data_IF_928709017209
#
_entry.id   IF_928709017209
#
_cell.length_a   1.000
_cell.length_b   1.000
_cell.length_c   1.000
_cell.angle_alpha   90.00
_cell.angle_beta   90.00
_cell.angle_gamma   90.00
#
_symmetry.space_group_name_H-M   'P 1'
#
loop_
_entity.id
_entity.type
_entity.pdbx_description
1 polymer ?
#
# COMPACT_ATOMS: atom_id res chain seq x y z
N UNK A 1 23.36 -12.92 18.50
CA UNK A 1 23.16 -14.55 17.42
C UNK A 1 22.99 -14.12 16.18
N UNK A 2 23.68 -13.88 15.12
CA UNK A 2 23.76 -14.01 14.33
C UNK A 2 22.83 -14.95 13.26
N UNK A 3 22.31 -14.71 12.16
CA UNK A 3 21.50 -15.46 11.32
C UNK A 3 22.49 -16.60 11.13
N UNK A 4 23.45 -16.72 10.76
CA UNK A 4 24.10 -17.99 10.58
C UNK A 4 24.09 -19.49 11.96
N UNK A 5 24.64 -18.29 12.93
CA UNK A 5 24.81 -18.96 14.14
C UNK A 5 22.89 -19.23 15.26
N UNK A 6 21.84 -18.65 14.58
CA UNK A 6 20.80 -18.77 14.83
C UNK A 6 20.09 -20.13 13.32
N UNK A 7 20.96 -19.97 12.23
CA UNK A 7 20.10 -20.72 11.84
C UNK A 7 20.87 -21.86 12.10
N UNK A 8 21.94 -22.07 12.53
CA UNK A 8 22.20 -23.91 13.07
C UNK A 8 22.05 -24.15 14.30
N UNK A 9 21.74 -23.45 15.46
CA UNK A 9 20.95 -23.76 16.25
C UNK A 9 19.67 -24.17 16.34
N UNK A 10 19.04 -23.67 15.40
CA UNK A 10 17.46 -24.14 14.99
C UNK A 10 17.60 -26.05 14.12
N UNK A 11 18.51 -25.70 13.56
CA UNK A 11 18.45 -26.91 12.38
C UNK A 11 18.76 -27.89 13.59
N UNK A 12 19.88 -27.52 14.63
CA UNK A 12 20.27 -28.67 15.63
C UNK A 12 19.18 -28.79 16.67
N UNK A 13 18.09 -27.92 16.85
CA UNK A 13 16.51 -28.41 17.78
C UNK A 13 16.00 -29.29 16.96
N UNK A 14 15.95 -28.36 15.69
CA UNK A 14 14.90 -29.78 15.17
C UNK A 14 15.52 -31.25 14.68
N UNK A 15 17.00 -31.17 14.64
CA UNK A 15 17.36 -32.84 14.52
C UNK A 15 17.31 -33.53 15.86
N UNK A 16 16.63 -32.69 17.06
CA UNK A 16 16.45 -33.50 18.15
C UNK A 16 15.26 -33.85 18.46
N UNK A 17 14.11 -33.55 17.57
CA UNK A 17 13.28 -33.34 17.58
C UNK A 17 12.34 -34.79 17.25
N UNK A 18 11.76 -35.69 17.34
CA UNK A 18 11.70 -37.37 17.44
C UNK A 18 10.83 -36.96 15.97
N UNK A 19 10.80 -38.10 14.93
CA UNK A 19 10.88 -37.94 13.64
C UNK A 19 9.03 -37.99 13.33
N UNK A 20 8.44 -38.45 14.40
CA UNK A 20 6.92 -38.51 14.20
C UNK A 20 6.78 -37.35 14.74
N UNK A 21 6.86 -36.49 15.18
CA UNK A 21 6.68 -35.05 15.68
C UNK A 21 7.00 -33.84 14.82
N UNK A 22 7.94 -34.04 13.88
CA UNK A 22 8.96 -33.19 12.92
C UNK A 22 8.22 -32.90 11.90
N UNK A 23 6.99 -33.27 11.14
CA UNK A 23 6.02 -32.86 10.85
C UNK A 23 5.37 -31.67 10.87
N UNK A 24 4.58 -31.93 12.44
CA UNK A 24 3.93 -30.83 13.41
C UNK A 24 4.46 -29.60 13.62
N UNK A 25 5.19 -29.64 14.18
CA UNK A 25 6.72 -29.10 14.22
C UNK A 25 6.95 -28.00 13.51
N UNK A 26 7.45 -28.38 12.11
CA UNK A 26 6.97 -27.80 10.76
C UNK A 26 6.28 -27.31 10.39
N UNK A 27 4.76 -27.78 10.55
CA UNK A 27 3.53 -27.33 10.13
C UNK A 27 3.38 -25.67 11.46
N UNK A 28 3.56 -26.36 12.72
CA UNK A 28 3.17 -25.43 13.49
C UNK A 28 4.50 -24.04 12.78
N UNK A 29 5.82 -23.83 12.77
CA UNK A 29 6.14 -23.11 12.85
C UNK A 29 6.27 -22.60 11.18
N UNK A 30 5.54 -23.00 10.54
CA UNK A 30 5.38 -22.57 9.02
C UNK A 30 3.87 -21.23 9.65
N UNK A 31 3.03 -21.99 10.36
CA UNK A 31 1.49 -21.24 10.59
C UNK A 31 1.23 -20.56 11.41
N UNK A 32 2.70 -20.25 12.49
CA UNK A 32 2.38 -19.99 14.19
C UNK A 32 2.81 -18.69 14.09
N UNK A 33 1.92 -17.68 13.95
CA UNK A 33 2.21 -15.90 14.48
C UNK A 33 2.86 -15.82 15.67
N UNK A 34 2.85 -16.72 16.74
CA UNK A 34 4.00 -16.97 17.94
C UNK A 34 5.25 -16.33 17.39
N UNK A 35 5.59 -16.47 16.45
CA UNK A 35 7.09 -16.49 15.79
C UNK A 35 7.79 -15.50 15.45
N UNK A 36 6.20 -14.53 15.29
CA UNK A 36 6.14 -13.35 14.95
C UNK A 36 5.86 -12.10 15.89
N UNK A 37 5.98 -12.93 16.88
CA UNK A 37 6.03 -11.80 18.59
C UNK A 37 7.38 -11.25 18.57
N UNK A 38 8.38 -11.69 18.26
CA UNK A 38 9.80 -10.70 18.66
C UNK A 38 10.26 -9.83 17.20
N UNK A 39 9.44 -9.73 16.22
CA UNK A 39 9.17 -8.93 14.98
C UNK A 39 8.05 -7.69 15.23
N UNK A 40 7.36 -7.97 16.80
CA UNK A 40 6.20 -6.73 16.80
C UNK A 40 7.44 -5.29 18.00
N UNK A 41 7.41 -4.57 16.74
CA UNK A 41 8.09 -3.47 17.35
C UNK A 41 7.09 -2.46 17.24
N UNK A 42 7.38 -1.88 18.60
CA UNK A 42 7.24 -0.35 19.02
C UNK A 42 6.23 0.51 17.37
N UNK A 43 7.32 0.46 16.20
CA UNK A 43 6.56 0.99 15.10
C UNK A 43 5.25 0.66 14.88
N UNK A 44 5.06 -0.68 14.53
CA UNK A 44 3.48 -1.49 14.22
C UNK A 44 2.51 -1.43 15.54
N UNK A 45 2.69 -0.86 16.72
CA UNK A 45 1.56 -0.01 17.81
C UNK A 45 1.50 1.15 17.45
N UNK A 46 2.25 2.17 17.35
CA UNK A 46 2.39 3.29 16.70
C UNK A 46 1.04 3.76 15.49
N UNK A 47 1.37 2.59 14.39
CA UNK A 47 0.88 2.94 13.24
C UNK A 47 -0.69 2.43 13.79
N UNK A 48 -0.94 1.50 14.75
CA UNK A 48 -2.22 0.63 14.86
C UNK A 48 -2.92 1.73 16.09
N UNK A 49 -2.09 2.25 16.78
CA UNK A 49 -2.95 3.24 17.53
C UNK A 49 -3.71 4.55 16.52
N UNK A 50 -3.12 4.97 15.72
CA UNK A 50 -3.31 5.88 14.67
C UNK A 50 -4.30 5.77 13.94
N UNK A 51 -4.21 4.39 13.24
CA UNK A 51 -5.46 3.51 12.45
C UNK A 51 -6.39 3.87 13.58
N UNK A 52 -6.58 3.35 14.59
CA UNK A 52 -7.86 3.38 15.74
C UNK A 52 -8.29 4.76 15.67
N UNK A 53 -7.31 6.01 15.85
CA UNK A 53 -7.71 7.21 16.36
C UNK A 53 -8.44 7.51 14.99
N UNK A 54 -7.85 7.22 13.98
CA UNK A 54 -8.30 7.53 12.81
C UNK A 54 -9.99 6.80 11.93
N UNK A 55 -10.05 5.65 12.69
CA UNK A 55 -11.48 4.87 12.47
C UNK A 55 -12.47 5.55 13.21
N UNK A 56 -12.16 6.28 14.70
CA UNK A 56 -13.34 7.10 15.39
C UNK A 56 -13.75 8.24 14.81
N UNK A 57 -13.17 9.27 13.58
CA UNK A 57 -13.59 9.98 13.38
C UNK A 57 -13.99 10.06 11.73
N UNK A 58 -14.05 8.70 10.83
CA UNK A 58 -13.88 8.14 9.67
C UNK A 58 -15.16 7.34 9.67
N UNK A 59 -15.97 7.38 8.30
CA UNK A 59 -17.00 6.54 8.16
C UNK A 59 -15.98 5.31 8.06
N UNK A 60 -16.40 3.77 7.97
CA UNK A 60 -16.24 2.61 8.14
C UNK A 60 -15.55 2.21 6.54
N UNK A 61 -15.89 2.82 5.83
CA UNK A 61 -15.18 2.78 4.09
C UNK A 61 -14.57 3.84 3.82
N UNK A 62 -13.79 4.58 5.16
CA UNK A 62 -12.99 5.67 5.12
C UNK A 62 -12.91 6.50 4.18
N UNK A 63 -14.27 7.00 3.38
CA UNK A 63 -14.29 7.58 2.26
C UNK A 63 -14.96 8.83 2.54
N UNK A 64 -14.85 10.23 2.35
CA UNK A 64 -15.08 11.15 2.71
C UNK A 64 -16.14 11.66 1.61
N UNK A 65 -17.36 12.33 2.59
CA UNK A 65 -18.59 12.61 1.14
C UNK A 65 -17.74 13.45 -0.13
N UNK A 66 -16.99 14.35 0.28
CA UNK A 66 -16.16 15.33 -1.24
C UNK A 66 -15.68 14.48 -1.95
N UNK A 67 -15.53 12.96 -1.79
CA UNK A 67 -14.56 12.46 -2.93
C UNK A 67 -15.54 12.12 -3.99
N UNK A 68 -16.24 13.15 -4.60
CA UNK A 68 -17.75 12.47 -5.53
C UNK A 68 -16.84 12.00 -6.48
N UNK A 69 -15.88 12.02 -7.38
CA UNK A 69 -15.43 11.53 -8.40
C UNK A 69 -15.09 10.04 -7.91
N UNK A 70 -14.17 9.64 -7.01
CA UNK A 70 -14.06 8.20 -6.36
C UNK A 70 -15.21 7.51 -6.36
N UNK A 71 -16.25 7.87 -5.55
CA UNK A 71 -17.47 7.83 -5.73
C UNK A 71 -18.31 6.72 -7.02
N UNK A 72 -18.67 7.99 -8.03
CA UNK A 72 -18.70 8.13 -8.99
C UNK A 72 -18.37 6.35 -10.46
N UNK A 73 -17.03 6.37 -10.19
CA UNK A 73 -16.00 5.85 -10.54
C UNK A 73 -16.11 3.77 -10.06
N UNK A 74 -16.28 4.24 -8.66
CA UNK A 74 -17.18 2.72 -8.11
C UNK A 74 -17.80 2.46 -8.52
N UNK A 75 -19.39 3.34 -8.68
CA UNK A 75 -20.17 2.86 -9.40
C UNK A 75 -20.68 2.35 -10.20
N UNK A 76 -19.38 2.78 -11.16
CA UNK A 76 -19.66 2.57 -12.87
C UNK A 76 -18.71 1.20 -12.71
N UNK A 77 -18.16 0.79 -11.91
CA UNK A 77 -17.34 -0.67 -11.94
C UNK A 77 -18.44 -1.99 -12.51
N UNK A 78 -17.95 -2.61 -13.66
CA UNK A 78 -18.93 -3.60 -13.85
C UNK A 78 -19.06 -4.65 -12.48
N UNK A 79 -18.40 -5.06 -11.96
CA UNK A 79 -18.85 -5.87 -10.55
C UNK A 79 -18.96 -4.90 -9.40
N UNK A 80 -20.09 -4.94 -8.64
CA UNK A 80 -20.03 -3.96 -7.70
C UNK A 80 -18.74 -4.11 -6.48
N UNK A 81 -18.21 -2.83 -6.20
CA UNK A 81 -17.18 -2.52 -5.58
C UNK A 81 -17.34 -2.04 -4.32
N UNK A 82 -16.77 -2.28 -3.18
CA UNK A 82 -16.54 -1.69 -1.90
C UNK A 82 -15.41 -1.08 -1.78
N UNK A 83 -14.86 0.15 -1.20
CA UNK A 83 -13.65 0.47 -0.42
C UNK A 83 -13.81 0.42 1.16
N UNK A 84 -12.28 -0.21 1.02
CA UNK A 84 -11.70 -0.69 2.54
C UNK A 84 -10.32 -0.37 2.60
N UNK A 85 -10.12 0.67 4.01
CA UNK A 85 -9.03 1.51 3.45
C UNK A 85 -7.96 0.38 4.35
N UNK A 86 -7.17 -0.49 3.69
CA UNK A 86 -5.62 -1.05 4.16
C UNK A 86 -5.00 -0.48 5.08
N UNK A 87 -4.78 0.83 5.40
CA UNK A 87 -4.17 1.64 6.97
C UNK A 87 -5.16 0.64 7.53
N UNK A 88 -6.48 1.61 7.39
CA UNK A 88 -7.35 0.97 8.91
C UNK A 88 -7.69 -0.40 9.49
N UNK A 89 -7.76 -1.09 7.84
CA UNK A 89 -8.19 -2.34 8.77
C UNK A 89 -7.47 -3.25 7.75
N UNK A 90 -7.14 -4.28 8.42
CA UNK A 90 -6.48 -5.64 8.14
C UNK A 90 -7.26 -6.40 7.44
N UNK A 91 -6.69 -7.66 6.90
CA UNK A 91 -7.85 -8.80 6.05
C UNK A 91 -8.97 -8.93 7.28
N UNK A 92 -7.90 -9.98 8.41
CA UNK A 92 -8.76 -10.53 9.68
C UNK A 92 -9.27 -9.64 10.36
N UNK A 93 -9.56 -7.96 10.49
CA UNK A 93 -10.43 -6.97 10.52
C UNK A 93 -11.43 -6.94 9.98
N UNK A 94 -11.55 -7.38 8.36
CA UNK A 94 -12.23 -7.18 7.44
C UNK A 94 -13.59 -8.21 7.88
N UNK A 95 -12.26 -9.34 8.01
CA UNK A 95 -12.99 -10.67 7.97
C UNK A 95 -13.91 -10.53 9.09
N UNK A 96 -13.69 -10.10 10.74
CA UNK A 96 -14.48 -10.14 11.89
C UNK A 96 -15.63 -9.02 11.28
N UNK A 97 -15.66 -7.73 10.69
CA UNK A 97 -16.37 -6.64 10.65
C UNK A 97 -17.59 -7.72 9.25
N UNK A 98 -17.46 -8.54 8.65
CA UNK A 98 -18.15 -9.24 7.97
C UNK A 98 -19.04 -10.65 8.72
N UNK A 99 -18.27 -10.71 9.53
CA UNK A 99 -19.24 -11.94 10.69
C UNK A 99 -19.95 -10.82 11.63
N UNK A 100 -19.85 -9.69 12.00
CA UNK A 100 -20.43 -8.79 12.43
C UNK A 100 -21.78 -8.00 11.78
N UNK A 101 -21.77 -8.75 10.98
CA UNK A 101 -22.95 -8.09 10.07
C UNK A 101 -22.49 -6.51 9.61
N UNK A 102 -21.56 -5.98 9.92
CA UNK A 102 -20.78 -5.14 9.54
C UNK A 102 -21.02 -4.26 8.33
N UNK A 103 -20.09 -5.38 7.76
CA UNK A 103 -19.58 -5.15 6.27
C UNK A 103 -20.54 -6.72 5.68
N UNK A 104 -20.07 -7.26 4.35
CA UNK A 104 -20.40 -8.09 3.64
C UNK A 104 -19.64 -8.04 2.54
N UNK A 105 -18.72 -9.94 1.92
CA UNK A 105 -17.93 -9.75 1.26
C UNK A 105 -18.81 -9.78 -0.30
N UNK A 106 -20.08 -10.47 0.00
CA UNK A 106 -20.79 -10.70 -1.16
C UNK A 106 -22.07 -9.54 -1.53
N UNK A 107 -22.61 -9.86 -2.94
CA UNK A 107 -24.00 -9.05 -2.59
C UNK A 107 -24.69 -9.77 -3.47
N UNK A 108 -25.95 -9.70 -3.24
CA UNK A 108 -27.58 -10.31 -3.78
C UNK A 108 -27.57 -10.63 -5.55
N UNK A 109 -27.22 -10.91 -6.23
CA UNK A 109 -27.87 -11.21 -7.96
C UNK A 109 -29.32 -10.36 -7.67
N UNK A 110 -30.10 -10.54 -6.89
CA UNK A 110 -31.35 -10.62 -6.97
C UNK A 110 -31.75 -10.14 -5.53
N UNK A 111 -31.90 -8.92 -5.10
CA UNK A 111 -32.08 -8.46 -3.72
C UNK A 111 -33.03 -9.03 -3.22
N UNK A 112 -32.39 -9.55 -1.88
CA UNK A 112 -33.10 -10.58 -0.99
C UNK A 112 -33.10 -11.89 -1.05
N UNK A 113 -32.43 -12.60 -2.43
CA UNK A 113 -32.22 -13.60 -2.73
C UNK A 113 -30.69 -14.47 -1.97
N UNK A 114 -30.87 -15.72 -1.71
CA UNK A 114 -29.89 -16.27 -1.50
C UNK A 114 -28.64 -16.89 -2.18
N UNK A 115 -28.73 -15.90 -3.38
CA UNK A 115 -28.01 -16.21 -4.85
C UNK A 115 -26.92 -14.91 -4.64
N UNK A 116 -25.86 -15.43 -4.16
CA UNK A 116 -24.93 -14.14 -3.91
C UNK A 116 -23.38 -14.11 -4.89
N UNK A 117 -22.74 -12.84 -4.83
CA UNK A 117 -21.46 -13.29 -5.82
C UNK A 117 -21.01 -12.21 -5.20
N UNK A 118 -19.52 -12.30 -5.33
CA UNK A 118 -18.20 -11.83 -4.31
C UNK A 118 -18.37 -10.49 -4.70
N UNK A 119 -18.09 -9.25 -3.91
CA UNK A 119 -17.85 -7.63 -4.14
C UNK A 119 -16.21 -7.96 -4.05
N UNK A 120 -16.27 -6.81 -5.03
CA UNK A 120 -14.20 -6.64 -5.24
C UNK A 120 -14.22 -5.36 -4.19
N UNK A 121 -13.21 -5.79 -3.71
CA UNK A 121 -12.73 -5.06 -2.58
C UNK A 121 -11.76 -3.53 -3.67
N UNK A 122 -11.39 -1.95 -2.63
CA UNK A 122 -10.12 -1.53 -3.00
C UNK A 122 -9.76 -1.08 -2.20
N UNK A 123 -8.49 -0.52 -1.73
CA UNK A 123 -7.83 0.47 -0.90
C UNK A 123 -7.26 1.60 -2.12
N UNK A 124 -7.39 2.88 -1.58
CA UNK A 124 -6.19 3.79 -2.15
C UNK A 124 -5.59 4.30 -1.63
N UNK A 125 -4.85 3.42 -0.26
CA UNK A 125 -3.65 3.73 1.16
C UNK A 125 -2.87 2.29 1.29
N UNK A 126 -2.06 2.56 1.64
CA UNK A 126 -0.59 1.76 2.10
C UNK A 126 -1.34 0.98 3.36
N UNK A 127 -1.26 0.00 3.39
CA UNK A 127 -1.26 -0.95 4.46
C UNK A 127 -0.14 -1.13 5.63
N UNK A 128 -0.20 -1.06 6.57
CA UNK A 128 0.68 -0.94 7.26
C UNK A 128 2.16 -1.77 7.03
N UNK A 129 1.84 -3.01 6.23
CA UNK A 129 2.79 -3.84 6.03
C UNK A 129 3.55 -2.93 4.83
N UNK A 130 3.00 -2.44 4.24
CA UNK A 130 3.59 -1.67 2.67
C UNK A 130 4.05 -0.27 3.21
N UNK A 131 3.76 0.11 4.40
CA UNK A 131 4.46 1.50 4.65
C UNK A 131 5.44 0.83 5.61
N UNK A 132 5.76 -0.35 6.38
CA UNK A 132 7.20 -0.72 6.70
C UNK A 132 8.13 -1.30 6.05
N UNK A 133 7.25 -1.73 4.41
CA UNK A 133 8.28 -2.25 3.02
C UNK A 133 8.56 -1.10 2.69
N UNK A 134 8.02 -0.01 2.67
CA UNK A 134 8.70 1.27 1.80
C UNK A 134 9.16 2.36 2.98
N UNK A 135 9.64 2.32 4.26
CA UNK A 135 10.37 2.76 5.21
C UNK A 135 11.53 2.02 5.31
N UNK A 136 11.65 0.88 5.41
CA UNK A 136 12.57 0.33 5.51
C UNK A 136 13.59 -0.86 4.61
N UNK A 137 13.41 -0.66 3.68
CA UNK A 137 13.47 -1.06 2.11
C UNK A 137 13.85 -0.25 0.65
N UNK A 138 12.93 0.52 0.98
CA UNK A 138 12.77 1.44 -0.74
C UNK A 138 13.24 3.11 -0.27
N UNK A 139 12.80 3.42 1.23
CA UNK A 139 13.06 4.84 1.19
C UNK A 139 14.58 4.76 1.78
N UNK A 140 15.45 6.11 0.98
CA UNK A 140 16.80 6.16 1.88
C UNK A 140 16.53 6.70 3.32
N UNK A 141 17.27 7.36 4.03
CA UNK A 141 17.57 7.99 4.99
C UNK A 141 17.23 9.49 4.81
N UNK A 142 16.05 9.46 5.24
CA UNK A 142 15.52 11.24 4.75
C UNK A 142 15.56 12.35 5.47
N UNK A 143 17.04 12.50 6.32
CA UNK A 143 17.24 13.32 7.37
C UNK A 143 17.71 14.24 6.36
N UNK A 144 16.91 15.66 6.08
CA UNK A 144 17.17 16.95 5.99
C UNK A 144 16.70 16.80 3.99
N UNK A 145 16.02 15.83 3.98
CA UNK A 145 15.77 15.82 2.72
C UNK A 145 14.10 16.39 3.08
N UNK A 146 13.55 16.53 1.64
CA UNK A 146 11.88 16.75 1.40
C UNK A 146 11.44 15.96 0.92
N UNK A 147 10.74 15.08 1.56
CA UNK A 147 9.98 13.86 0.78
C UNK A 147 8.40 14.47 0.46
N UNK A 148 7.84 14.25 -0.58
CA UNK A 148 6.68 15.00 -1.19
C UNK A 148 5.09 13.57 -1.17
N UNK A 149 4.07 13.87 -0.71
CA UNK A 149 3.14 12.67 -1.31
C UNK A 149 2.52 13.52 -1.89
N UNK A 150 1.89 12.89 -3.38
CA UNK A 150 1.01 13.03 -3.76
C UNK A 150 -0.71 12.44 -3.45
N UNK A 151 -1.67 12.84 -3.48
CA UNK A 151 -3.01 12.50 -2.99
C UNK A 151 -2.82 11.56 -1.97
N UNK A 152 -2.18 12.03 -0.62
CA UNK A 152 -1.66 11.22 0.91
C UNK A 152 -2.92 11.01 1.38
N UNK A 153 -4.35 11.23 0.83
CA UNK A 153 -5.45 10.62 1.44
C UNK A 153 -5.50 11.07 2.84
N UNK A 154 -5.49 10.48 3.88
CA UNK A 154 -5.38 10.44 5.64
C UNK A 154 -4.07 10.76 5.99
N UNK A 155 -2.76 11.05 5.08
CA UNK A 155 -1.64 11.07 5.34
C UNK A 155 -1.03 9.78 6.39
N UNK A 156 -0.83 8.58 5.99
CA UNK A 156 -0.26 7.64 6.37
C UNK A 156 1.18 7.44 6.17
N UNK A 157 1.89 8.01 4.91
CA UNK A 157 3.17 8.57 4.52
C UNK A 157 3.43 9.50 5.56
N UNK A 158 2.85 10.98 5.20
CA UNK A 158 3.12 11.93 5.59
C UNK A 158 1.86 12.46 6.84
N UNK A 159 1.99 13.32 7.89
CA UNK A 159 1.27 13.46 8.65
C UNK A 159 1.21 15.08 7.90
N UNK A 160 1.89 15.48 7.32
CA UNK A 160 2.16 17.03 6.56
C UNK A 160 1.25 17.23 5.17
N UNK A 161 0.09 18.11 5.37
CA UNK A 161 -0.93 18.48 4.80
C UNK A 161 -0.53 19.60 3.72
N UNK A 162 -0.53 19.69 2.49
CA UNK A 162 -0.68 20.90 1.79
C UNK A 162 -1.76 20.64 0.75
N UNK A 163 -3.02 21.24 1.17
CA UNK A 163 -4.36 21.19 0.36
C UNK A 163 -3.96 21.83 -0.85
N UNK A 164 -3.55 21.61 -1.79
CA UNK A 164 -3.45 22.51 -3.52
C UNK A 164 -3.66 21.64 -4.83
N UNK A 165 -3.64 21.76 -5.39
CA UNK A 165 -3.38 21.11 -7.34
C UNK A 165 -2.36 20.98 -7.32
N UNK A 166 -1.78 19.67 -7.50
CA UNK A 166 -0.45 19.20 -7.81
C UNK A 166 0.33 20.05 -9.08
N UNK A 167 -0.63 19.88 -10.08
CA UNK A 167 -0.18 21.32 -11.92
C UNK A 167 -0.18 22.80 -10.74
N UNK A 168 -0.27 23.00 -9.83
CA UNK A 168 0.46 24.46 -9.30
C UNK A 168 1.49 24.43 -8.56
N UNK A 169 1.91 23.16 -8.23
CA UNK A 169 3.46 22.69 -7.34
C UNK A 169 4.35 23.08 -8.05
N UNK A 170 5.12 23.42 -8.92
CA UNK A 170 6.31 23.22 -9.68
C UNK A 170 7.15 23.46 -9.18
N UNK A 171 7.29 24.62 -8.24
CA UNK A 171 8.51 24.65 -7.26
C UNK A 171 8.48 23.75 -5.87
N UNK A 172 7.40 23.02 -5.73
CA UNK A 172 7.79 22.12 -4.60
C UNK A 172 8.30 20.76 -5.27
N UNK A 173 7.36 20.47 -6.62
CA UNK A 173 7.90 19.36 -7.30
C UNK A 173 9.69 19.17 -7.79
N UNK A 174 10.23 20.13 -8.43
CA UNK A 174 11.60 20.54 -8.89
C UNK A 174 12.44 20.84 -7.22
N UNK A 175 11.77 21.03 -6.30
CA UNK A 175 12.61 20.67 -4.94
C UNK A 175 12.95 19.29 -4.12
N UNK A 176 11.83 18.71 -4.79
CA UNK A 176 11.91 17.50 -3.88
C UNK A 176 12.65 16.65 -3.84
N UNK A 177 13.17 15.96 -3.40
CA UNK A 177 14.47 14.93 -3.15
C UNK A 177 13.76 13.67 -2.93
N UNK A 178 12.70 13.13 -2.57
CA UNK A 178 11.58 11.88 -3.26
C UNK A 178 10.12 12.25 -3.19
N UNK A 179 9.57 11.62 -4.05
CA UNK A 179 8.05 11.79 -4.66
C UNK A 179 7.81 10.95 -4.15
N UNK A 180 6.23 10.20 -3.17
CA UNK A 180 5.70 8.87 -3.84
C UNK A 180 4.04 9.56 -4.11
N UNK A 181 3.52 8.75 -4.92
CA UNK A 181 2.66 8.41 -5.36
C UNK A 181 1.59 6.85 -5.56
N UNK A 182 1.15 7.12 -4.79
CA UNK A 182 0.32 5.67 -4.34
C UNK A 182 -1.14 5.69 -4.83
N UNK A 183 -1.57 4.87 -5.89
CA UNK A 183 -3.06 5.20 -6.53
C UNK A 183 -3.67 6.57 -6.59
N UNK A 184 -2.96 7.63 -6.98
CA UNK A 184 -3.06 9.10 -6.51
C UNK A 184 -4.31 9.18 -8.08
N UNK A 185 -4.56 8.71 -8.96
CA UNK A 185 -5.22 9.82 -10.28
C UNK A 185 -6.69 8.45 -11.02
N UNK A 186 -6.64 7.19 -10.52
CA UNK A 186 -7.12 6.66 -11.23
C UNK A 186 -8.94 7.06 -11.07
N UNK A 187 -9.06 7.01 -9.83
CA UNK A 187 -10.42 7.08 -8.76
C UNK A 187 -10.63 8.63 -9.09
N UNK A 188 -9.62 9.16 -8.44
CA UNK A 188 -9.95 10.52 -8.46
C UNK A 188 -9.98 11.71 -9.08
N UNK A 189 -10.11 11.75 -10.80
CA UNK A 189 -9.68 12.45 -11.46
C UNK A 189 -9.93 11.61 -12.92
N UNK A 190 -10.62 12.70 -13.80
CA UNK A 190 -11.08 12.25 -15.28
C UNK A 190 -9.98 11.83 -16.08
N UNK A 191 -9.74 11.17 -16.92
CA UNK A 191 -8.36 10.43 -17.94
C UNK A 191 -7.78 12.14 -18.73
N UNK A 192 -8.44 12.62 -19.16
CA UNK A 192 -7.86 14.39 -19.60
C UNK A 192 -7.11 15.17 -18.57
N UNK A 193 -7.64 15.02 -17.05
CA UNK A 193 -7.19 15.75 -16.24
C UNK A 193 -6.10 14.56 -15.71
N UNK A 194 -5.64 13.61 -15.73
CA UNK A 194 -5.04 12.70 -14.84
C UNK A 194 -3.53 12.65 -16.42
N UNK A 195 -3.97 13.01 -17.44
CA UNK A 195 -2.83 13.32 -18.64
C UNK A 195 -2.38 14.66 -18.49
N UNK A 196 -2.97 15.47 -17.68
CA UNK A 196 -2.64 17.34 -17.79
C UNK A 196 -1.81 16.66 -16.54
N UNK A 197 -1.97 16.19 -15.10
CA UNK A 197 -1.18 16.05 -13.88
C UNK A 197 0.01 14.99 -14.33
N UNK A 198 -0.09 14.10 -14.91
CA UNK A 198 1.04 13.31 -15.50
C UNK A 198 2.12 13.93 -15.98
N UNK A 199 1.60 15.05 -17.33
CA UNK A 199 2.50 16.00 -17.83
C UNK A 199 2.91 17.02 -17.15
N UNK A 200 2.23 17.17 -16.61
CA UNK A 200 2.76 18.17 -15.11
C UNK A 200 4.40 17.81 -14.41
N UNK A 201 3.91 16.89 -13.85
CA UNK A 201 4.92 15.89 -12.80
C UNK A 201 6.03 15.44 -13.47
N UNK A 202 5.84 14.94 -15.01
CA UNK A 202 7.03 14.40 -15.97
C UNK A 202 7.63 15.92 -16.34
N UNK A 203 7.40 16.99 -16.07
CA UNK A 203 7.95 18.52 -16.45
C UNK A 203 8.63 19.04 -15.38
N UNK A 204 8.09 18.85 -14.04
CA UNK A 204 8.95 19.49 -13.16
C UNK A 204 9.74 18.43 -11.77
N UNK A 205 8.95 17.32 -12.03
CA UNK A 205 10.09 16.31 -11.10
C UNK A 205 11.13 16.06 -11.82
N UNK A 206 12.30 16.65 -12.13
CA UNK A 206 13.40 16.41 -12.98
C UNK A 206 14.72 16.93 -12.14
N UNK A 207 14.76 17.08 -11.10
CA UNK A 207 16.46 16.57 -9.88
C UNK A 207 16.51 15.50 -10.35
N UNK A 208 18.23 15.44 -10.71
CA UNK A 208 19.07 14.33 -10.93
C UNK A 208 19.19 13.72 -9.87
N UNK A 209 19.09 12.16 -9.47
CA UNK A 209 18.95 11.39 -8.27
C UNK A 209 18.13 12.05 -7.44
N UNK A 210 16.73 12.51 -7.99
CA UNK A 210 15.93 12.25 -6.99
C UNK A 210 14.58 11.01 -7.00
N UNK A 211 14.43 10.58 -6.04
CA UNK A 211 13.77 9.11 -6.30
C UNK A 211 11.86 9.76 -6.08
N UNK A 212 11.43 8.64 -6.81
CA UNK A 212 10.00 8.25 -6.95
C UNK A 212 9.34 7.07 -7.36
N UNK A 213 8.64 7.07 -6.02
CA UNK A 213 7.86 5.99 -5.95
C UNK A 213 6.48 5.78 -5.91
N UNK A 214 6.09 4.68 -6.74
CA UNK A 214 4.71 4.74 -7.61
C UNK A 214 4.54 3.31 -7.68
N UNK A 215 2.68 3.64 -6.88
CA UNK A 215 1.76 2.33 -7.17
C UNK A 215 0.53 2.65 -8.02
N UNK A 216 0.50 1.81 -8.95
CA UNK A 216 1.10 0.94 -9.69
C UNK A 216 2.44 1.61 -10.27
N UNK A 217 3.31 0.53 -11.04
CA UNK A 217 4.17 0.80 -11.75
C UNK A 217 4.10 2.67 -12.74
N UNK A 218 4.77 3.12 -13.35
CA UNK A 218 4.82 4.01 -13.75
C UNK A 218 4.21 3.93 -15.43
N UNK A 219 4.68 2.68 -15.77
CA UNK A 219 4.65 1.76 -17.20
C UNK A 219 2.73 1.50 -17.02
N UNK A 220 2.55 0.88 -16.12
CA UNK A 220 0.89 0.69 -15.89
C UNK A 220 0.44 1.91 -16.03
N UNK A 221 0.44 2.54 -15.63
CA UNK A 221 -0.27 3.94 -15.23
C UNK A 221 -0.12 4.89 -16.19
N UNK A 222 0.61 5.57 -17.00
CA UNK A 222 0.61 5.45 -18.48
C UNK A 222 0.30 4.75 -19.15
N UNK A 223 0.14 3.70 -19.54
CA UNK A 223 -0.41 2.70 -20.89
C UNK A 223 -1.98 2.73 -20.61
N UNK A 224 -2.37 2.73 -18.96
CA UNK A 224 -3.67 2.78 -18.98
C UNK A 224 -4.43 4.35 -19.69
N UNK A 225 -3.53 4.92 -19.81
CA UNK A 225 -4.06 6.75 -20.27
C UNK A 225 -3.27 6.84 -21.51
N UNK A 226 -2.90 5.73 -22.79
CA UNK A 226 -2.09 6.00 -23.67
C UNK A 226 -1.15 6.75 -24.03
N UNK A 227 -0.49 7.12 -22.38
CA UNK A 227 0.77 7.96 -22.82
C UNK A 227 2.42 7.29 -22.70
N UNK A 228 2.49 8.13 -24.16
CA UNK A 228 4.09 7.77 -24.19
C UNK A 228 4.91 8.03 -23.12
N UNK A 229 5.40 6.73 -22.16
CA UNK A 229 6.69 6.86 -21.50
C UNK A 229 7.91 8.11 -22.00
N UNK A 230 8.18 8.83 -21.08
CA UNK A 230 9.40 10.06 -21.51
C UNK A 230 10.64 9.51 -21.58
N UNK A 231 11.37 9.24 -22.49
CA UNK A 231 12.80 8.42 -22.05
C UNK A 231 13.51 9.40 -21.48
N UNK A 232 14.43 8.88 -20.65
CA UNK A 232 15.54 9.99 -20.24
C UNK A 232 14.95 10.96 -18.93
N UNK A 233 13.84 10.31 -18.23
CA UNK A 233 13.02 11.09 -17.35
C UNK A 233 13.55 10.24 -16.02
N UNK A 234 13.05 8.86 -15.74
CA UNK A 234 13.53 8.13 -14.64
C UNK A 234 13.87 7.21 -15.18
N UNK A 235 15.08 6.32 -14.34
CA UNK A 235 15.34 4.55 -14.80
C UNK A 235 14.89 3.96 -13.09
N UNK A 236 14.10 2.60 -13.56
CA UNK A 236 13.66 2.25 -12.64
C UNK A 236 15.41 1.18 -11.55
N UNK A 237 14.71 1.13 -10.27
CA UNK A 237 15.39 0.67 -9.44
C UNK A 237 15.35 -1.09 -8.99
N UNK A 238 15.83 -1.98 -9.39
CA UNK A 238 15.20 -3.27 -8.83
C UNK A 238 15.16 -3.40 -7.33
N UNK A 239 14.08 -3.33 -6.76
CA UNK A 239 13.49 -3.73 -5.06
C UNK A 239 13.78 -5.35 -4.98
N UNK A 240 14.44 -5.51 -3.56
CA UNK A 240 13.81 -6.69 -3.22
C UNK A 240 12.62 -7.25 -2.69
N UNK A 241 11.96 -7.97 -3.56
CA UNK A 241 10.76 -8.36 -2.60
C UNK A 241 10.73 -9.29 -1.74
N UNK A 242 11.78 -10.55 -1.57
CA UNK A 242 11.92 -11.09 -0.92
C UNK A 242 12.06 -11.24 0.91
N UNK A 243 11.49 -10.56 1.23
CA UNK A 243 11.74 -10.22 2.49
C UNK A 243 9.88 -10.56 3.53
N UNK A 244 10.24 -10.77 4.63
CA UNK A 244 9.53 -11.07 5.60
C UNK A 244 8.79 -10.41 6.06
N UNK A 245 7.31 -9.80 6.41
CA UNK A 245 6.86 -8.47 6.85
C UNK A 245 5.99 -8.61 8.22
N UNK A 246 5.77 -9.79 7.92
CA UNK A 246 4.75 -10.79 9.08
C UNK A 246 4.02 -11.47 8.34
N UNK A 247 2.83 -12.30 8.78
CA UNK A 247 2.01 -13.07 7.68
C UNK A 247 0.87 -12.83 7.14
N UNK A 248 0.94 -11.16 7.80
CA UNK A 248 -0.78 -10.50 7.02
C UNK A 248 0.02 -9.29 6.42
N UNK A 249 1.29 -9.60 5.51
CA UNK A 249 1.74 -8.85 3.92
C UNK A 249 1.77 -9.12 3.38
N UNK A 250 0.50 -8.69 2.74
CA UNK A 250 0.27 -9.54 0.82
C UNK A 250 1.39 -9.19 0.04
N UNK A 251 2.48 -10.66 -0.25
CA UNK A 251 3.01 -10.29 -1.01
C UNK A 251 3.09 -9.61 -2.46
N UNK A 252 1.59 -9.59 -2.81
CA UNK A 252 1.77 -9.09 -4.55
C UNK A 252 1.79 -7.53 -4.59
N UNK A 253 0.62 -7.06 -2.94
CA UNK A 253 0.49 -5.70 -2.67
C UNK A 253 2.20 -5.06 -2.75
N UNK A 254 2.98 -5.61 -2.01
CA UNK A 254 4.04 -5.10 -1.90
C UNK A 254 4.80 -5.00 -3.27
N UNK A 255 4.78 -6.08 -4.57
CA UNK A 255 5.42 -6.17 -5.43
C UNK A 255 4.61 -5.42 -6.69
N UNK A 256 3.32 -4.33 -6.13
CA UNK A 256 3.33 -3.33 -6.87
C UNK A 256 4.08 -1.82 -6.75
N UNK A 257 4.51 -1.68 -5.87
CA UNK A 257 5.62 -0.49 -5.46
C UNK A 257 6.99 -0.87 -6.01
N UNK A 258 7.03 0.01 -6.79
CA UNK A 258 7.95 0.57 -8.07
C UNK A 258 9.01 1.60 -7.37
N UNK A 259 10.10 1.70 -7.45
CA UNK A 259 11.12 3.08 -7.00
C UNK A 259 12.01 3.30 -8.54
N UNK A 260 11.89 4.78 -9.22
CA UNK A 260 12.46 4.64 -9.72
C UNK A 260 12.98 6.27 -9.59
N UNK A 261 14.61 6.85 -10.23
CA UNK A 261 15.47 7.54 -10.30
C UNK A 261 15.28 8.29 -11.21
N UNK A 262 15.46 9.56 -11.51
CA UNK A 262 15.48 10.85 -11.91
C UNK A 262 17.09 10.81 -12.65
N UNK A 263 17.04 10.37 -13.91
CA UNK A 263 18.12 10.52 -14.51
C UNK A 263 18.92 12.17 -15.04
#
# INVERSE_FOLDING_TARGET
>A
MDFSEAKLKLQQLLNNVTPSELPKLLEWMRNSGELDQPLFDNNKAMLRSIADDLKAMLPVDAMLPSETTAHLKMQQRARPTVHVDSFLYSDEQVDSLCEEGTMSRNYCLSCGSIRTAPLDFISHSFSASELQFLFQNVLPDLTGRTLVDVGSRLGAVLYGVLHADVCTQDVLLQSADVLVMNNVFEYFMESSEQVRSWKFIMQNFRRPGSLLVSVPSLQESLNALQMPFQPGWVEEIPLVYDIYLGRDADPDAIKQIHLYRVT
#
